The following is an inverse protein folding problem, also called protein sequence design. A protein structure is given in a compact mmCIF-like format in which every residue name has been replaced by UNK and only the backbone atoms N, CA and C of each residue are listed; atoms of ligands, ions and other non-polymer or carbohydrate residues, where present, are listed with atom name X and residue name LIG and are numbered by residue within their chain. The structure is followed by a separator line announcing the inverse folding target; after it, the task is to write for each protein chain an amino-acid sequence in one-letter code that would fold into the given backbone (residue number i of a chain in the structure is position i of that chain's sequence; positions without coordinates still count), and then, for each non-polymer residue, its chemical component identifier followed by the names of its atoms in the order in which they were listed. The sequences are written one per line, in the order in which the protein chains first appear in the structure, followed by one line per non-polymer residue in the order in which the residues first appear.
data_IF_551155029254
#
_entry.id   IF_551155029254
#
_cell.length_a   1.000
_cell.length_b   1.000
_cell.length_c   1.000
_cell.angle_alpha   90.00
_cell.angle_beta   90.00
_cell.angle_gamma   90.00
#
_symmetry.space_group_name_H-M   'P 1'
#
loop_
_entity.id
_entity.type
_entity.pdbx_description
1 polymer ?
#
# COMPACT_ATOMS: atom_id res chain seq x y z
N UNK A 1 -0.30 -4.87 -4.50
CA UNK A 1 0.61 -3.91 -4.58
C UNK A 1 1.96 -4.22 -4.56
N UNK A 2 2.78 -3.93 -6.22
CA UNK A 2 4.10 -4.03 -6.23
C UNK A 2 4.57 -2.73 -6.08
N UNK A 3 4.27 -1.66 -5.32
CA UNK A 3 5.50 -0.67 -4.88
C UNK A 3 5.92 -1.09 -3.35
N UNK A 4 7.26 -1.00 -3.64
CA UNK A 4 8.21 -1.03 -2.30
C UNK A 4 8.02 -0.55 -1.05
N UNK A 5 7.12 0.51 -0.94
CA UNK A 5 7.31 1.46 -0.17
C UNK A 5 6.42 1.18 1.22
N UNK A 6 5.81 0.24 1.06
CA UNK A 6 4.97 -0.59 1.72
C UNK A 6 3.49 0.51 2.31
N UNK A 7 2.74 1.45 1.29
CA UNK A 7 2.33 2.95 1.90
C UNK A 7 0.60 2.28 2.15
N UNK A 8 -0.02 1.95 3.17
CA UNK A 8 -1.67 1.92 3.12
C UNK A 8 -2.08 2.74 2.45
N UNK A 9 -2.15 3.98 2.40
CA UNK A 9 -3.21 5.70 2.05
C UNK A 9 -3.29 4.83 0.54
N UNK A 10 -1.86 5.23 -0.16
CA UNK A 10 -1.32 4.84 -1.43
C UNK A 10 -2.32 3.62 -2.08
N UNK A 11 -1.98 2.65 -1.00
CA UNK A 11 -3.10 0.95 -1.39
C UNK A 11 -4.41 1.67 -1.36
N UNK A 12 -5.33 1.88 -0.78
CA UNK A 12 -6.51 2.40 -0.90
C UNK A 12 -6.99 3.52 -1.84
N UNK A 13 -6.10 4.04 -1.69
CA UNK A 13 -6.13 5.18 -3.39
C UNK A 13 -6.16 4.47 -4.43
N UNK A 14 -5.63 3.64 -4.75
CA UNK A 14 -5.20 2.69 -5.90
C UNK A 14 -6.70 1.73 -5.79
N UNK A 15 -7.16 1.03 -4.52
CA UNK A 15 -8.16 0.26 -4.39
C UNK A 15 -9.54 0.92 -4.99
N UNK A 16 -9.58 2.33 -4.73
CA UNK A 16 -10.82 3.04 -5.36
C UNK A 16 -10.55 3.67 -6.79
N UNK A 17 -9.36 4.10 -7.00
CA UNK A 17 -9.44 4.15 -8.31
C UNK A 17 -9.22 3.12 -9.22
N UNK A 18 -9.17 1.69 -9.15
CA UNK A 18 -9.20 0.35 -9.77
C UNK A 18 -10.52 -0.02 -9.62
N UNK A 19 -11.35 0.65 -8.81
CA UNK A 19 -12.43 -0.08 -9.02
C UNK A 19 -13.37 0.57 -9.87
N UNK A 20 -12.82 2.17 -10.31
CA UNK A 20 -13.57 3.08 -11.22
C UNK A 20 -13.31 2.83 -12.76
N UNK A 21 -12.22 2.36 -13.31
CA UNK A 21 -11.47 1.62 -14.50
C UNK A 21 -12.13 0.09 -14.82
N UNK A 22 -13.18 -0.05 -14.00
CA UNK A 22 -13.55 -1.65 -14.29
C UNK A 22 -15.26 -1.17 -14.90
N UNK A 23 -15.67 -0.03 -15.20
CA UNK A 23 -16.52 0.26 -15.76
C UNK A 23 -17.17 1.65 -15.23
N UNK A 24 -18.33 1.87 -16.42
CA UNK A 24 -18.93 3.56 -16.40
C UNK A 24 -20.34 3.36 -15.19
N UNK A 25 -20.36 2.07 -14.50
CA UNK A 25 -21.64 1.80 -13.55
C UNK A 25 -20.76 2.74 -11.94
N UNK A 26 -21.21 3.65 -11.76
CA UNK A 26 -20.29 4.42 -10.61
C UNK A 26 -21.18 3.86 -9.47
N UNK A 27 -22.06 3.04 -9.35
CA UNK A 27 -23.18 2.00 -8.21
C UNK A 27 -22.03 1.08 -7.67
N UNK A 28 -21.41 0.57 -8.47
CA UNK A 28 -20.18 -0.43 -8.25
C UNK A 28 -18.75 -0.37 -7.73
N UNK A 29 -18.36 1.30 -7.82
CA UNK A 29 -17.35 1.52 -7.16
C UNK A 29 -17.33 1.18 -5.72
N UNK A 30 -16.08 1.62 -5.80
CA UNK A 30 -15.46 1.60 -4.26
C UNK A 30 -15.74 2.69 -3.12
N UNK A 31 -16.13 2.72 -2.80
CA UNK A 31 -16.54 4.18 -1.58
C UNK A 31 -15.49 4.55 -1.21
N UNK A 32 -14.84 5.52 -0.50
CA UNK A 32 -13.71 6.09 0.26
C UNK A 32 -13.73 5.38 1.60
N UNK A 33 -15.44 5.28 2.20
CA UNK A 33 -15.69 3.92 3.66
C UNK A 33 -15.72 2.86 3.24
N UNK A 34 -15.58 1.96 2.05
CA UNK A 34 -15.51 0.96 2.25
C UNK A 34 -14.18 0.75 1.88
N UNK A 35 -12.94 1.57 1.02
CA UNK A 35 -11.55 1.12 0.92
C UNK A 35 -11.13 1.71 2.96
N UNK A 36 -11.52 2.04 3.15
CA UNK A 36 -10.77 2.69 4.78
C UNK A 36 -11.46 1.91 5.78
N UNK A 37 -12.52 0.64 5.50
CA UNK A 37 -13.04 -0.04 6.36
C UNK A 37 -12.28 -1.66 5.76
N UNK A 38 -12.08 -1.68 4.59
CA UNK A 38 -11.10 -2.83 4.00
C UNK A 38 -9.56 -2.75 4.81
N UNK A 39 -8.93 -1.57 4.66
CA UNK A 39 -7.63 -1.29 5.07
C UNK A 39 -7.65 -1.51 6.95
N UNK A 40 -9.02 -1.68 7.19
CA UNK A 40 -8.78 -1.78 8.88
C UNK A 40 -9.57 -3.25 9.12
N UNK A 41 -10.80 -2.96 9.49
CA UNK A 41 -11.85 -4.09 10.02
C UNK A 41 -11.89 -5.34 9.15
N UNK A 42 -11.85 -4.85 7.66
CA UNK A 42 -11.76 -6.22 6.69
C UNK A 42 -10.54 -7.06 6.89
N UNK A 43 -9.56 -5.97 6.62
CA UNK A 43 -7.84 -6.66 6.46
C UNK A 43 -7.85 -7.57 8.46
N UNK A 44 -8.65 -7.02 9.21
CA UNK A 44 -8.91 -7.86 10.58
C UNK A 44 -9.22 -9.50 10.66
N UNK A 45 -10.97 -9.06 9.78
CA UNK A 45 -11.88 -10.36 9.43
C UNK A 45 -10.80 -11.28 8.77
N UNK A 46 -10.30 -10.61 7.55
CA UNK A 46 -9.28 -11.71 6.60
C UNK A 46 -8.19 -12.19 7.72
N UNK A 47 -7.80 -12.01 8.41
CA UNK A 47 -6.68 -12.72 8.87
C UNK A 47 -7.05 -13.34 10.06
N UNK A 48 -8.70 -13.35 10.61
CA UNK A 48 -8.51 -14.18 11.76
C UNK A 48 -8.86 -13.23 13.23
N UNK A 49 -8.66 -12.25 13.14
CA UNK A 49 -8.23 -11.29 13.76
C UNK A 49 -9.40 -9.56 14.22
N UNK A 50 -10.09 -9.96 13.72
CA UNK A 50 -11.80 -9.41 13.61
C UNK A 50 -12.44 -9.02 15.04
N UNK A 51 -12.40 -9.89 15.73
CA UNK A 51 -12.59 -9.63 17.36
C UNK A 51 -11.63 -8.62 17.89
N UNK A 52 -10.55 -8.70 17.90
CA UNK A 52 -9.28 -8.53 18.29
C UNK A 52 -9.00 -7.04 17.87
N UNK A 53 -8.71 -6.33 16.87
CA UNK A 53 -7.80 -5.33 16.02
C UNK A 53 -8.86 -4.87 15.11
N UNK A 54 -8.47 -3.53 14.27
CA UNK A 54 -9.35 -2.88 13.15
C UNK A 54 -10.37 -2.09 13.75
N UNK A 55 -10.60 -2.16 14.70
CA UNK A 55 -11.81 -1.48 15.31
C UNK A 55 -11.65 -0.73 16.56
N UNK A 56 -11.85 0.83 16.83
CA UNK A 56 -12.21 1.42 18.01
C UNK A 56 -13.27 1.48 18.62
N UNK A 57 -12.81 0.06 20.04
CA UNK A 57 -14.00 -0.12 20.51
C UNK A 57 -13.06 -1.17 21.82
N UNK A 58 -14.28 -0.91 22.67
CA UNK A 58 -14.36 -1.60 24.11
C UNK A 58 -13.88 -3.04 24.21
N UNK A 59 -12.61 -3.69 24.23
CA UNK A 59 -12.31 -4.75 24.29
C UNK A 59 -11.76 -5.04 22.70
N UNK A 60 -11.20 -4.31 21.92
CA UNK A 60 -10.38 -4.46 20.80
C UNK A 60 -8.73 -3.47 21.29
N UNK A 61 -7.57 -4.23 20.53
CA UNK A 61 -6.62 -3.55 21.13
C UNK A 61 -6.46 -1.99 20.55
N UNK A 62 -5.56 -1.18 21.28
CA UNK A 62 -5.52 0.31 21.28
C UNK A 62 -4.68 0.36 20.39
N UNK A 63 -4.95 -0.18 18.67
CA UNK A 63 -3.93 -0.16 17.64
C UNK A 63 -4.42 1.43 16.78
N UNK A 64 -3.92 2.34 17.45
CA UNK A 64 -4.60 3.67 16.95
C UNK A 64 -3.34 4.54 15.89
N UNK A 65 -3.67 5.17 15.17
CA UNK A 65 -3.17 6.21 14.18
C UNK A 65 -3.21 7.81 14.62
N UNK A 66 -2.34 8.48 14.92
CA UNK A 66 -2.94 9.68 14.73
C UNK A 66 -2.30 11.04 13.83
N UNK A 67 -3.43 11.53 13.14
CA UNK A 67 -2.90 12.19 12.17
C UNK A 67 -2.98 14.03 12.60
N UNK A 68 -1.94 14.87 11.94
CA UNK A 68 -2.04 16.21 12.44
C UNK A 68 -2.59 16.76 11.01
N UNK A 69 -3.61 17.60 11.62
CA UNK A 69 -4.83 18.45 10.65
C UNK A 69 -4.35 19.13 10.18
N UNK A 70 -3.23 19.97 10.92
CA UNK A 70 -2.45 21.37 10.07
C UNK A 70 -1.66 21.04 9.25
N UNK A 71 -1.25 19.49 8.31
CA UNK A 71 -0.62 19.59 7.56
C UNK A 71 -1.54 19.56 6.26
N UNK A 72 -0.67 20.23 5.11
CA UNK A 72 -1.65 20.43 3.78
C UNK A 72 -2.44 19.42 3.09
N UNK A 73 -2.28 17.67 3.76
CA UNK A 73 -3.12 17.39 2.67
C UNK A 73 -4.65 17.37 3.42
N UNK A 74 -4.72 18.13 4.59
CA UNK A 74 -5.97 18.29 5.83
C UNK A 74 -6.30 19.51 5.22
N UNK A 75 -5.81 20.32 4.92
CA UNK A 75 -6.25 21.83 4.70
C UNK A 75 -7.15 21.75 3.09
N UNK A 76 -8.16 22.75 3.47
CA UNK A 76 -9.13 22.61 4.56
C UNK A 76 -9.95 21.44 4.93
N UNK A 77 -10.04 21.18 5.83
CA UNK A 77 -10.69 19.84 6.56
C UNK A 77 -12.15 19.87 6.41
N UNK A 78 -12.67 18.98 5.72
CA UNK A 78 -14.08 18.90 4.82
C UNK A 78 -14.53 17.87 5.37
N UNK A 79 -13.60 16.23 4.12
CA UNK A 79 -14.16 15.19 4.53
C UNK A 79 -13.35 14.10 5.13
N UNK A 80 -13.15 13.50 6.14
CA UNK A 80 -12.31 13.13 6.70
C UNK A 80 -12.17 11.72 5.91
N UNK A 81 -13.17 11.37 5.76
CA UNK A 81 -12.78 9.73 5.02
C UNK A 81 -12.20 9.81 3.90
N UNK A 82 -12.94 10.61 3.13
CA UNK A 82 -12.40 11.16 1.61
C UNK A 82 -10.78 11.68 1.50
N UNK A 83 -10.83 12.54 2.56
CA UNK A 83 -9.13 12.83 2.61
C UNK A 83 -8.13 11.77 2.99
N UNK A 84 -8.57 10.77 4.15
CA UNK A 84 -7.75 9.71 4.37
C UNK A 84 -7.77 8.56 3.10
N UNK A 85 -8.24 8.87 2.25
CA UNK A 85 -8.29 7.55 1.29
C UNK A 85 -7.72 8.23 -0.01
N UNK A 86 -8.39 9.56 -0.29
CA UNK A 86 -7.62 10.10 -1.63
C UNK A 86 -6.67 11.44 -1.20
N UNK A 87 -5.96 11.75 -0.26
CA UNK A 87 -4.99 12.69 -0.22
C UNK A 87 -3.84 12.38 1.03
N UNK A 88 -4.48 11.74 1.88
CA UNK A 88 -3.14 11.48 2.98
C UNK A 88 -2.31 10.14 2.24
N UNK A 89 -0.94 10.55 2.64
CA UNK A 89 0.01 9.89 2.05
C UNK A 89 1.26 9.33 3.09
N UNK A 90 1.04 9.67 4.37
CA UNK A 90 1.34 8.68 5.70
C UNK A 90 2.55 9.69 6.04
N UNK A 91 2.42 11.19 5.62
CA UNK A 91 3.31 12.50 5.95
C UNK A 91 2.21 12.93 7.32
N UNK A 92 1.20 12.95 7.65
CA UNK A 92 0.58 13.53 8.22
C UNK A 92 0.66 12.85 9.66
N UNK A 93 1.07 11.45 9.62
CA UNK A 93 1.18 10.91 10.89
C UNK A 93 2.01 11.28 12.02
N UNK A 94 1.40 11.83 12.80
CA UNK A 94 2.10 12.14 13.93
C UNK A 94 2.77 11.40 15.02
N UNK A 95 1.67 10.52 15.35
CA UNK A 95 1.87 9.62 16.37
C UNK A 95 1.23 8.09 16.28
N UNK A 96 1.51 6.89 16.52
CA UNK A 96 1.28 5.57 16.53
C UNK A 96 1.23 4.96 17.72
N UNK A 97 0.26 4.16 18.20
CA UNK A 97 0.03 3.15 19.23
C UNK A 97 -0.71 1.78 19.06
N UNK A 98 0.48 1.14 19.27
CA UNK A 98 0.33 0.01 19.12
C UNK A 98 -0.37 -0.88 20.90
N UNK A 99 -1.06 -1.49 20.75
CA UNK A 99 -1.52 -2.35 21.87
C UNK A 99 -1.31 -1.57 23.07
N UNK A 100 -1.78 -0.10 23.12
CA UNK A 100 -1.81 0.70 23.99
C UNK A 100 -0.15 1.20 24.19
N UNK A 101 0.63 0.95 23.57
CA UNK A 101 1.80 1.59 23.46
C UNK A 101 2.20 2.70 22.44
N UNK A 102 2.63 3.46 22.90
CA UNK A 102 3.09 4.58 21.80
C UNK A 102 4.55 3.82 20.68
N UNK A 103 4.45 4.08 19.98
CA UNK A 103 5.65 3.62 19.20
C UNK A 103 6.33 4.68 18.08
N UNK A 104 5.65 5.45 17.89
CA UNK A 104 6.16 6.57 17.24
C UNK A 104 5.12 7.58 17.91
N UNK A 105 5.47 8.80 18.23
CA UNK A 105 5.14 10.15 18.63
C UNK A 105 5.62 10.89 18.57
N UNK A 106 5.27 12.32 18.46
CA UNK A 106 4.97 13.66 17.76
C UNK A 106 6.19 13.59 16.38
N UNK A 107 6.31 12.53 15.53
CA UNK A 107 7.16 11.92 13.97
C UNK A 107 8.35 11.29 14.49
N UNK A 108 8.60 11.05 15.65
CA UNK A 108 9.72 10.33 16.01
C UNK A 108 9.26 8.59 15.96
N UNK A 109 10.03 8.22 15.65
CA UNK A 109 10.32 6.61 15.73
C UNK A 109 11.05 6.27 17.27
N UNK A 110 10.09 5.51 18.49
CA UNK A 110 10.90 5.42 19.63
C UNK A 110 10.95 3.57 19.99
N UNK A 111 10.73 3.02 19.29
CA UNK A 111 11.26 1.74 19.16
C UNK A 111 12.64 1.08 18.28
N UNK A 112 12.90 2.26 17.73
CA UNK A 112 14.13 1.36 16.81
C UNK A 112 15.03 2.38 16.31
N UNK A 113 15.99 2.14 16.32
CA UNK A 113 17.70 2.75 16.35
C UNK A 113 17.97 2.86 15.17
N UNK A 114 17.28 4.13 14.50
CA UNK A 114 17.75 4.13 12.87
C UNK A 114 19.10 3.76 12.51
N UNK A 115 19.87 4.28 13.38
CA UNK A 115 21.42 4.08 13.09
C UNK A 115 22.30 2.79 13.00
N UNK A 116 21.92 1.83 13.82
CA UNK A 116 21.39 0.31 13.98
C UNK A 116 20.86 -0.30 13.05
N UNK A 117 20.05 0.47 12.39
CA UNK A 117 19.39 -0.55 11.80
C UNK A 117 19.31 -0.17 10.31
N UNK A 118 20.64 1.12 9.72
CA UNK A 118 21.05 1.29 8.63
C UNK A 118 22.22 0.42 8.04
N UNK A 119 23.07 0.07 9.53
CA UNK A 119 24.04 -1.11 9.19
C UNK A 119 23.55 -2.12 8.97
N UNK A 120 22.57 -2.60 9.78
CA UNK A 120 21.63 -4.28 9.59
C UNK A 120 21.36 -4.02 8.19
N UNK A 121 20.11 -3.16 7.74
CA UNK A 121 20.22 -2.69 5.96
C UNK A 121 20.83 -3.24 5.28
N UNK A 122 22.56 -2.62 5.66
CA UNK A 122 23.65 -2.36 4.52
C UNK A 122 24.21 -3.99 4.35
N UNK A 123 24.69 -4.56 5.98
CA UNK A 123 24.80 -6.13 5.91
C UNK A 123 23.99 -7.27 5.37
N UNK A 124 22.87 -6.89 5.32
CA UNK A 124 21.63 -7.81 4.89
C UNK A 124 21.59 -7.36 2.95
N UNK A 125 22.09 -6.71 2.59
CA UNK A 125 22.27 -6.41 1.23
C UNK A 125 23.56 -6.93 0.72
N UNK A 126 24.38 -7.02 1.27
CA UNK A 126 25.86 -7.38 1.06
C UNK A 126 25.46 -9.12 0.94
N UNK A 127 25.01 -9.75 2.14
CA UNK A 127 24.86 -10.92 1.53
C UNK A 127 23.52 -11.59 1.05
N UNK A 128 22.42 -10.72 0.60
CA UNK A 128 21.80 -11.15 -0.11
C UNK A 128 22.45 -10.76 -1.73
N UNK A 129 23.35 -10.15 -1.61
CA UNK A 129 23.87 -9.89 -3.45
C UNK A 129 24.60 -10.99 -3.65
N UNK A 130 25.46 -11.47 -2.17
CA UNK A 130 26.39 -12.68 -2.54
C UNK A 130 25.72 -13.96 -2.43
N UNK A 131 24.28 -14.23 -1.94
CA UNK A 131 23.65 -15.12 -1.98
C UNK A 131 22.98 -15.40 -3.54
N UNK A 132 22.66 -13.99 -3.78
CA UNK A 132 22.34 -14.17 -5.67
C UNK A 132 23.04 -14.30 -6.67
N UNK A 133 24.30 -14.16 -6.10
CA UNK A 133 25.25 -13.72 -7.60
C UNK A 133 25.22 -14.54 -8.39
N UNK A 134 25.06 -16.11 -8.54
CA UNK A 134 24.89 -16.88 -9.95
C UNK A 134 23.68 -17.07 -10.83
N UNK A 135 22.38 -16.68 -9.50
CA UNK A 135 21.29 -16.22 -10.43
C UNK A 135 21.34 -14.89 -10.83
N UNK A 136 21.53 -13.67 -10.57
CA UNK A 136 22.22 -12.77 -10.89
C UNK A 136 22.75 -12.82 -12.69
N UNK A 137 24.04 -13.51 -12.41
CA UNK A 137 24.68 -13.56 -14.10
C UNK A 137 23.82 -14.86 -14.63
N UNK A 138 22.70 -15.52 -14.47
CA UNK A 138 21.86 -16.00 -15.10
C UNK A 138 20.95 -15.25 -15.77
N UNK A 139 20.29 -14.38 -14.63
CA UNK A 139 19.05 -13.25 -15.04
C UNK A 139 19.61 -12.32 -15.93
N UNK A 140 20.61 -11.81 -15.91
CA UNK A 140 21.69 -10.81 -17.23
C UNK A 140 21.72 -11.60 -18.44
N UNK A 141 22.07 -12.76 -18.25
CA UNK A 141 22.27 -13.17 -19.61
C UNK A 141 20.93 -13.79 -20.52
N UNK A 142 19.31 -13.63 -19.92
CA UNK A 142 18.51 -14.23 -19.80
C UNK A 142 17.56 -12.84 -20.46
N UNK A 143 18.22 -11.62 -19.72
CA UNK A 143 17.21 -10.28 -20.06
C UNK A 143 16.91 -10.06 -21.04
N UNK A 144 18.01 -10.20 -22.35
CA UNK A 144 17.62 -9.94 -23.57
C UNK A 144 16.22 -11.08 -24.49
N UNK A 145 16.35 -12.24 -23.69
CA UNK A 145 15.24 -12.88 -24.18
C UNK A 145 13.89 -12.78 -23.82
N UNK A 146 13.91 -12.81 -22.24
CA UNK A 146 12.87 -12.27 -21.80
C UNK A 146 12.57 -10.95 -21.83
N UNK A 147 12.81 -9.65 -22.21
CA UNK A 147 12.44 -8.78 -22.28
C UNK A 147 11.89 -8.68 -23.60
N UNK A 148 12.12 -9.51 -24.50
CA UNK A 148 11.59 -9.38 -26.11
C UNK A 148 10.28 -10.18 -25.58
N UNK A 149 9.55 -10.98 -24.84
CA UNK A 149 8.73 -11.60 -24.85
C UNK A 149 7.32 -11.26 -24.62
N UNK A 150 6.87 -9.73 -23.88
CA UNK A 150 6.22 -9.12 -24.17
C UNK A 150 6.33 -7.84 -24.89
N UNK A 151 6.81 -7.66 -25.98
CA UNK A 151 6.97 -6.72 -27.59
C UNK A 151 6.46 -8.10 -28.26
N UNK A 152 6.89 -8.94 -27.95
CA UNK A 152 6.65 -10.67 -29.36
C UNK A 152 4.88 -10.54 -28.83
N UNK A 153 4.20 -10.88 -27.41
CA UNK A 153 2.96 -10.99 -27.58
C UNK A 153 1.94 -9.86 -28.08
N UNK A 154 2.30 -8.51 -27.77
CA UNK A 154 2.11 -7.31 -28.04
C UNK A 154 1.49 -7.38 -29.82
N UNK A 155 2.78 -7.83 -30.64
CA UNK A 155 2.64 -8.27 -31.96
C UNK A 155 1.47 -9.67 -32.31
N UNK A 156 1.55 -10.11 -31.37
CA UNK A 156 0.92 -11.29 -32.30
C UNK A 156 -0.79 -11.18 -32.25
N UNK A 157 -1.80 -11.11 -33.20
CA UNK A 157 -2.77 -10.45 -33.79
C UNK A 157 -3.64 -11.71 -32.62
N UNK A 158 -4.64 -11.31 -31.68
CA UNK A 158 -5.24 -12.02 -31.09
C UNK A 158 -6.83 -11.78 -31.84
N UNK A 159 -8.09 -13.07 -31.16
CA UNK A 159 -9.33 -12.85 -31.48
C UNK A 159 -9.97 -12.10 -30.58
N UNK A 160 -9.43 -11.40 -29.90
CA UNK A 160 -10.11 -10.74 -28.61
C UNK A 160 -9.42 -9.39 -28.89
N UNK A 161 -10.72 -8.37 -28.95
CA UNK A 161 -9.74 -7.11 -28.57
C UNK A 161 -9.42 -6.69 -27.64
N UNK A 162 -8.42 -6.83 -27.32
CA UNK A 162 -7.60 -6.07 -26.16
C UNK A 162 -7.47 -4.75 -25.40
N UNK A 163 -8.18 -4.07 -26.05
CA UNK A 163 -8.77 -2.28 -25.50
C UNK A 163 -10.06 -2.44 -25.67
N UNK A 164 -10.74 -3.05 -24.33
CA UNK A 164 -12.17 -3.20 -24.60
C UNK A 164 -12.76 -1.63 -24.64
N UNK A 165 -13.09 -1.49 -26.48
CA UNK A 165 -14.62 -0.59 -26.49
C UNK A 165 -14.69 -0.46 -28.27
N UNK A 166 -15.53 -2.01 -28.71
CA UNK A 166 -15.86 -1.41 -29.85
C UNK A 166 -16.33 0.07 -29.90
N UNK A 167 -15.71 0.80 -30.57
CA UNK A 167 -15.77 2.36 -31.00
C UNK A 167 -17.45 2.72 -31.96
N UNK A 168 -18.16 2.55 -31.33
CA UNK A 168 -19.67 2.54 -31.24
C UNK A 168 -19.78 4.09 -32.19
#
# INVERSE_FOLDING_TARGET
NCADNQNMYEAMRLASFVSKVQGPDWRRWLTTREAALAATEGSARALGLGDRIGRLAPGYKADIVMLDLDHPNWLPFNDPVNQLVHTEDGTAVASVMIGGRLIVDNRRVLTVDLERLRDRVAAARERLAAANADNRRLYEALEPVVGSYCPGLARSPYHIHRYGARMG
#
